data_IF_036785087841
#
_entry.id   IF_036785087841
#
_cell.length_a   1.000
_cell.length_b   1.000
_cell.length_c   1.000
_cell.angle_alpha   90.00
_cell.angle_beta   90.00
_cell.angle_gamma   90.00
#
_symmetry.space_group_name_H-M   'P 1'
#
loop_
_entity.id
_entity.type
_entity.pdbx_description
1 polymer ?
#
# COMPACT_ATOMS: atom_id res chain seq x y z
N UNK A 1 -2.79 -14.60 5.28
CA UNK A 1 -2.40 -13.21 5.23
C UNK A 1 -2.14 -12.55 6.52
N UNK A 2 -1.25 -11.78 6.83
CA UNK A 2 -1.15 -10.61 8.04
C UNK A 2 -1.36 -9.27 7.78
N UNK A 3 -1.84 -8.61 8.64
CA UNK A 3 -1.47 -7.09 8.88
C UNK A 3 -0.16 -6.75 9.29
N UNK A 4 0.22 -6.01 8.51
CA UNK A 4 1.98 -5.33 9.13
C UNK A 4 1.54 -3.90 8.85
N UNK A 5 0.51 -3.39 9.09
CA UNK A 5 0.12 -1.96 9.19
C UNK A 5 -0.95 -1.23 9.15
N UNK A 6 -0.95 0.12 9.16
CA UNK A 6 -2.47 0.88 9.19
C UNK A 6 -2.31 2.11 7.88
N UNK A 7 -3.09 2.50 6.87
CA UNK A 7 -3.13 3.80 6.86
C UNK A 7 -4.25 4.45 6.60
N UNK A 8 -4.25 5.65 6.85
CA UNK A 8 -5.15 6.54 6.74
C UNK A 8 -5.21 7.59 5.59
N UNK A 9 -6.50 7.39 4.19
CA UNK A 9 -6.64 8.20 3.64
C UNK A 9 -6.89 9.44 3.69
N UNK A 10 -6.52 10.36 2.55
CA UNK A 10 -6.63 11.70 3.22
C UNK A 10 -7.29 11.77 1.56
N UNK A 11 -8.96 12.23 1.85
CA UNK A 11 -9.48 12.33 0.45
C UNK A 11 -9.07 13.78 -0.66
N UNK A 12 -9.07 15.10 0.20
CA UNK A 12 -8.23 16.14 -0.09
C UNK A 12 -6.99 16.27 -1.11
N UNK A 13 -6.00 15.04 -0.86
CA UNK A 13 -4.83 15.03 -1.61
C UNK A 13 -4.52 13.79 -2.14
N UNK A 14 -5.80 12.80 -2.37
CA UNK A 14 -5.73 11.59 -2.52
C UNK A 14 -4.01 10.80 -2.52
N UNK A 15 -4.03 10.88 -1.13
CA UNK A 15 -2.89 10.23 -0.27
C UNK A 15 -3.06 9.63 0.82
N UNK A 16 -2.48 8.40 1.13
CA UNK A 16 -2.76 7.20 2.00
C UNK A 16 -1.14 7.44 2.77
N UNK A 17 -1.35 8.08 4.13
CA UNK A 17 -0.21 8.05 5.25
C UNK A 17 -0.41 7.08 6.15
N UNK A 18 0.33 6.48 6.77
CA UNK A 18 0.30 5.67 7.99
C UNK A 18 2.11 4.96 8.11
N UNK A 19 1.62 3.97 8.94
CA UNK A 19 3.07 3.00 9.49
C UNK A 19 2.59 1.57 8.93
N UNK A 20 4.08 1.39 8.31
CA UNK A 20 4.24 -0.50 8.39
C UNK A 20 5.37 -0.93 8.95
N UNK A 21 5.06 -2.19 9.97
CA UNK A 21 5.61 -2.78 11.46
C UNK A 21 5.59 -4.06 10.90
N UNK A 22 6.60 -4.65 10.30
CA UNK A 22 7.08 -6.12 10.51
C UNK A 22 8.38 -6.43 11.98
N UNK A 23 8.28 -7.84 11.70
CA UNK A 23 9.45 -8.01 13.01
C UNK A 23 10.99 -7.85 12.54
N UNK A 24 11.07 -7.45 10.99
CA UNK A 24 12.53 -6.89 10.47
C UNK A 24 12.31 -5.35 10.36
N UNK A 25 11.54 -4.64 10.38
CA UNK A 25 11.23 -3.26 9.95
C UNK A 25 10.40 -2.64 10.38
N UNK A 26 10.03 -1.08 10.46
CA UNK A 26 9.65 -0.03 10.65
C UNK A 26 9.46 1.01 10.04
N UNK A 27 8.77 1.50 9.67
CA UNK A 27 8.58 2.68 8.61
C UNK A 27 7.34 3.51 8.68
N UNK A 28 7.45 5.11 8.53
CA UNK A 28 6.18 5.79 8.11
C UNK A 28 5.94 5.60 6.80
N UNK A 29 4.92 4.91 6.34
CA UNK A 29 4.45 4.41 4.95
C UNK A 29 4.04 5.98 4.40
N UNK A 30 3.83 6.47 3.19
CA UNK A 30 3.11 7.29 2.64
C UNK A 30 2.83 7.09 1.33
N UNK A 31 1.87 6.75 0.58
CA UNK A 31 1.14 6.21 -1.26
C UNK A 31 0.45 7.53 -1.53
N UNK A 32 1.21 8.12 -2.58
CA UNK A 32 1.27 9.30 -3.12
C UNK A 32 0.85 9.07 -4.52
N UNK A 33 -0.17 10.11 -5.11
CA UNK A 33 -0.75 9.53 -6.18
C UNK A 33 -0.31 9.81 -7.65
N UNK A 34 0.58 8.99 -8.47
CA UNK A 34 1.60 9.34 -9.28
C UNK A 34 0.25 10.20 -10.45
N UNK A 35 0.69 11.32 -10.31
CA UNK A 35 0.36 12.46 -11.25
C UNK A 35 0.77 12.66 -12.89
N UNK A 36 1.65 11.47 -13.03
CA UNK A 36 2.26 11.52 -14.48
C UNK A 36 2.16 10.05 -14.54
N UNK A 37 1.11 9.44 -14.72
CA UNK A 37 0.65 8.14 -15.68
C UNK A 37 0.36 8.14 -16.35
N UNK A 38 0.92 7.50 -18.03
CA UNK A 38 0.83 7.93 -18.96
C UNK A 38 0.69 5.94 -19.36
N UNK A 39 -0.54 5.56 -19.18
CA UNK A 39 -0.83 3.87 -19.31
C UNK A 39 -0.93 3.07 -18.45
N UNK A 40 -1.53 1.82 -18.79
CA UNK A 40 -2.11 0.69 -17.80
C UNK A 40 -0.47 0.36 -17.06
N UNK A 41 0.39 0.08 -17.08
CA UNK A 41 1.67 -0.82 -16.51
C UNK A 41 2.27 0.16 -15.75
N UNK A 42 1.74 1.60 -15.97
CA UNK A 42 2.24 2.74 -14.57
C UNK A 42 1.64 2.61 -13.43
N UNK A 43 1.79 2.63 -12.30
CA UNK A 43 1.28 3.03 -11.10
C UNK A 43 0.88 3.75 -10.78
N UNK A 44 -0.93 3.44 -10.03
CA UNK A 44 -1.06 4.37 -9.71
C UNK A 44 -0.96 5.62 -8.61
N UNK A 45 -0.34 4.73 -7.51
CA UNK A 45 0.39 5.37 -6.28
C UNK A 45 2.29 5.25 -6.24
N UNK A 46 2.78 5.74 -5.63
CA UNK A 46 4.21 5.75 -5.71
C UNK A 46 3.99 5.85 -4.13
N UNK A 47 5.23 4.97 -3.19
CA UNK A 47 4.91 4.49 -2.34
C UNK A 47 6.38 4.60 -1.75
N UNK A 48 6.02 5.75 -0.58
CA UNK A 48 7.91 5.85 0.09
C UNK A 48 7.58 5.57 1.39
N UNK A 49 8.58 5.21 2.08
CA UNK A 49 9.18 4.68 3.16
C UNK A 49 10.26 6.29 4.31
N UNK A 50 9.84 6.82 5.02
CA UNK A 50 10.46 7.52 5.45
C UNK A 50 11.09 8.23 5.00
N UNK A 51 10.66 8.65 3.78
CA UNK A 51 10.57 10.10 2.21
C UNK A 51 12.03 9.30 1.35
N UNK A 52 12.05 7.96 1.71
CA UNK A 52 12.87 7.31 0.56
C UNK A 52 11.95 6.22 -0.40
N UNK A 53 11.57 6.42 -1.46
CA UNK A 53 10.86 5.98 -2.97
C UNK A 53 11.23 4.21 -2.39
N UNK A 54 10.24 3.67 -2.19
CA UNK A 54 10.62 2.34 -2.11
C UNK A 54 9.27 1.14 -2.72
N UNK A 55 8.52 1.79 -3.73
CA UNK A 55 7.87 1.44 -4.26
C UNK A 55 6.98 1.71 -4.74
N UNK A 56 5.43 1.06 -5.22
CA UNK A 56 4.53 1.21 -6.39
C UNK A 56 3.27 0.81 -5.34
N UNK A 57 2.16 1.53 -6.29
CA UNK A 57 0.65 0.56 -5.85
C UNK A 57 -0.62 1.05 -6.93
N UNK A 58 -1.02 -0.31 -7.53
CA UNK A 58 -1.87 0.17 -8.11
C UNK A 58 -3.68 -0.21 -7.81
N UNK A 59 -4.19 0.44 -8.30
CA UNK A 59 -6.08 0.43 -8.52
C UNK A 59 -5.79 -1.02 -9.08
N UNK A 60 -6.82 -2.15 -8.48
CA UNK A 60 -7.10 -3.46 -9.69
C UNK A 60 -8.67 -3.12 -8.93
N UNK A 61 -8.89 -4.15 -9.50
CA UNK A 61 -10.86 -4.44 -9.15
C UNK A 61 -10.85 -6.07 -9.24
N UNK A 62 -11.49 -6.50 -8.16
CA UNK A 62 -11.11 -8.42 -8.33
C UNK A 62 -11.97 -8.98 -9.19
N UNK A 63 -12.62 -10.18 -9.11
CA UNK A 63 -13.45 -10.73 -10.04
C UNK A 63 -14.94 -11.12 -9.71
N UNK A 64 -15.57 -10.23 -8.00
CA UNK A 64 -16.47 -9.78 -7.59
C UNK A 64 -16.76 -8.48 -7.90
N UNK A 65 -15.82 -7.51 -8.72
CA UNK A 65 -16.11 -6.20 -8.98
C UNK A 65 -15.71 -5.56 -7.78
N UNK A 66 -15.33 -5.75 -7.13
CA UNK A 66 -14.80 -4.59 -6.04
C UNK A 66 -13.53 -3.96 -6.08
N UNK A 67 -13.47 -3.28 -5.96
CA UNK A 67 -11.84 -2.30 -5.90
C UNK A 67 -10.79 -2.45 -4.99
N UNK A 68 -9.54 -2.32 -5.20
CA UNK A 68 -8.69 -3.06 -4.12
C UNK A 68 -7.30 -2.16 -4.37
N UNK A 69 -6.60 -1.93 -3.71
CA UNK A 69 -5.02 -1.27 -3.91
C UNK A 69 -4.56 -2.71 -4.24
N UNK A 70 -3.52 -2.60 -4.44
CA UNK A 70 -2.16 -3.60 -4.58
C UNK A 70 -0.83 -2.85 -4.57
N UNK A 71 -0.23 -3.23 -3.41
CA UNK A 71 1.41 -2.44 -2.98
C UNK A 71 1.89 -3.29 -3.19
N UNK A 72 3.05 -3.15 -4.13
CA UNK A 72 4.50 -3.61 -4.20
C UNK A 72 5.91 -2.85 -2.84
N UNK A 73 6.20 -3.34 -2.51
CA UNK A 73 7.16 -2.17 -1.57
C UNK A 73 8.84 -2.94 -1.81
N UNK A 74 9.76 -2.70 -2.16
CA UNK A 74 11.02 -3.12 -2.53
C UNK A 74 12.38 -2.50 -2.52
N UNK A 75 12.97 -2.28 -1.52
CA UNK A 75 13.73 -1.76 -0.70
C UNK A 75 14.97 -2.34 -0.61
N UNK A 76 16.38 -2.17 -1.17
CA UNK A 76 17.40 -2.64 -1.01
C UNK A 76 17.76 -3.53 0.26
N UNK A 77 17.02 -3.24 1.53
CA UNK A 77 17.48 -3.83 3.21
C UNK A 77 16.99 -4.84 3.36
N UNK A 78 15.34 -5.27 1.93
CA UNK A 78 14.61 -6.27 2.41
C UNK A 78 14.81 -7.49 1.77
N UNK A 79 14.92 -8.81 2.26
CA UNK A 79 15.70 -10.01 1.36
C UNK A 79 14.68 -10.15 0.02
N UNK A 80 13.57 -9.48 -0.14
CA UNK A 80 12.40 -9.75 -1.16
C UNK A 80 11.28 -8.88 -1.01
N UNK A 81 10.93 -8.06 -2.44
CA UNK A 81 9.49 -7.24 -2.29
C UNK A 81 8.75 -7.98 -1.18
N UNK A 82 7.68 -6.50 -0.44
CA UNK A 82 7.12 -7.14 0.41
C UNK A 82 5.77 -6.58 -0.53
N UNK A 83 4.69 -7.89 -0.57
CA UNK A 83 3.14 -7.70 -1.33
C UNK A 83 2.25 -7.43 -0.78
N UNK A 84 1.65 -6.65 -0.21
CA UNK A 84 0.09 -5.80 0.54
C UNK A 84 -0.96 -5.63 -0.60
N UNK A 85 -2.17 -6.07 0.13
CA UNK A 85 -3.16 -5.35 -0.39
C UNK A 85 -3.78 -3.89 0.60
N UNK A 86 -4.41 -2.73 0.25
CA UNK A 86 -5.01 -2.55 1.64
C UNK A 86 -6.45 -2.65 1.33
N UNK A 87 -6.93 -3.34 2.56
CA UNK A 87 -8.34 -3.90 3.01
C UNK A 87 -8.97 -2.77 3.93
N UNK A 88 -10.08 -2.65 4.35
CA UNK A 88 -10.96 -1.64 4.99
C UNK A 88 -10.30 -2.17 6.25
N UNK A 89 -10.59 -1.52 6.88
CA UNK A 89 -9.55 -2.15 8.71
C UNK A 89 -10.76 -2.38 8.91
N UNK A 90 -10.96 -3.67 9.52
CA UNK A 90 -12.36 -4.24 10.32
C UNK A 90 -12.36 -3.56 11.62
N UNK A 91 -13.12 -3.09 12.73
CA UNK A 91 -13.34 -2.53 13.80
C UNK A 91 -12.98 -1.47 13.67
N UNK A 92 -12.50 -0.36 12.83
CA UNK A 92 -12.21 1.06 13.08
C UNK A 92 -13.91 1.78 12.38
N UNK A 93 -13.93 2.71 13.77
CA UNK A 93 -15.31 3.38 12.77
C UNK A 93 -15.05 4.72 11.75
N UNK A 94 -13.64 4.96 11.51
CA UNK A 94 -13.67 5.70 10.57
C UNK A 94 -12.99 4.92 8.92
N UNK A 95 -13.51 5.15 8.02
CA UNK A 95 -14.12 4.60 6.78
C UNK A 95 -12.70 4.34 5.88
N UNK A 96 -12.08 5.87 6.25
CA UNK A 96 -10.90 6.03 5.12
C UNK A 96 -9.59 5.35 6.13
N UNK A 97 -9.50 4.53 6.88
CA UNK A 97 -8.55 3.56 7.62
C UNK A 97 -8.37 2.30 7.00
N UNK A 98 -7.40 2.15 6.20
CA UNK A 98 -6.75 0.73 5.98
C UNK A 98 -6.15 -0.13 6.17
N UNK A 99 -5.75 -1.07 6.40
CA UNK A 99 -5.18 -2.20 6.89
C UNK A 99 -4.17 -2.49 5.89
N UNK A 100 -2.88 -2.67 6.09
CA UNK A 100 -1.98 -2.92 4.72
C UNK A 100 -1.68 -4.55 5.36
N UNK A 101 -2.35 -5.17 4.42
CA UNK A 101 -2.64 -6.67 4.29
C UNK A 101 -1.43 -7.48 3.19
N UNK A 102 -0.52 -8.18 4.07
CA UNK A 102 0.46 -8.78 3.39
C UNK A 102 -0.01 -9.98 2.71
N UNK A 103 0.70 -10.47 1.75
CA UNK A 103 0.42 -11.35 0.61
C UNK A 103 1.93 -12.02 0.70
N UNK A 104 1.96 -13.21 0.62
CA UNK A 104 3.20 -13.75 -0.36
C UNK A 104 2.93 -14.12 -1.35
N UNK A 105 4.01 -13.62 -2.35
CA UNK A 105 3.55 -14.40 -3.62
C UNK A 105 3.41 -15.89 -3.91
N UNK A 106 2.60 -16.50 -4.49
CA UNK A 106 2.46 -18.07 -4.52
C UNK A 106 3.54 -18.36 -5.38
N UNK A 107 4.26 -19.52 -5.13
CA UNK A 107 5.22 -19.87 -5.73
C UNK A 107 5.57 -20.56 -6.69
#
# INVERSE_FOLDING_TARGET
MATIGTVTFNPEKDEFTGNLTTIAAKASLKIIKNGFKNGDKQPDYRVYANNAECGAAWKKTNQEGGEYISLKIDDPSLPAAIWANLGRAANQDDDDVFALIWERPAR
#
